data_IF_534918095447
#
_entry.id   IF_534918095447
#
_cell.length_a   1.000
_cell.length_b   1.000
_cell.length_c   1.000
_cell.angle_alpha   90.00
_cell.angle_beta   90.00
_cell.angle_gamma   90.00
#
_symmetry.space_group_name_H-M   'P 1'
#
loop_
_entity.id
_entity.type
_entity.pdbx_description
1 polymer ?
#
# COMPACT_ATOMS: atom_id res chain seq x y z
N UNK A 1 -3.52 -10.39 -9.50
CA UNK A 1 -4.23 -11.00 -8.97
C UNK A 1 -4.21 -10.04 -7.58
N UNK A 2 -4.71 -9.32 -7.44
CA UNK A 2 -5.19 -8.84 -6.02
C UNK A 2 -5.17 -8.96 -4.90
N UNK A 3 -6.02 -10.32 -5.29
CA UNK A 3 -6.34 -11.35 -3.82
C UNK A 3 -4.99 -11.81 -2.53
N UNK A 4 -3.73 -11.73 -3.37
CA UNK A 4 -2.45 -11.95 -2.83
C UNK A 4 -2.44 -10.59 -1.28
N UNK A 5 -2.86 -10.07 -1.41
CA UNK A 5 -2.30 -8.76 -0.59
C UNK A 5 -3.13 -8.82 0.53
N UNK A 6 -4.79 -9.63 0.60
CA UNK A 6 -5.73 -9.76 1.55
C UNK A 6 -4.47 -11.01 2.42
N UNK A 7 -3.94 -11.37 2.00
CA UNK A 7 -3.27 -12.64 3.03
C UNK A 7 -2.00 -11.75 3.94
N UNK A 8 -1.35 -10.49 3.40
CA UNK A 8 -1.10 -9.97 4.85
C UNK A 8 -2.34 -9.24 5.45
N UNK A 9 -3.22 -8.37 5.04
CA UNK A 9 -3.62 -7.86 5.67
C UNK A 9 -4.30 -8.30 7.15
N UNK A 10 -5.32 -9.60 6.59
CA UNK A 10 -5.84 -10.41 7.79
C UNK A 10 -5.13 -10.67 9.18
N UNK A 11 -3.58 -11.15 9.14
CA UNK A 11 -3.16 -11.22 10.09
C UNK A 11 -2.83 -9.78 10.83
N UNK A 12 -2.13 -8.87 9.94
CA UNK A 12 -1.54 -7.30 10.24
C UNK A 12 -2.60 -6.59 10.87
N UNK A 13 -4.30 -6.70 10.35
CA UNK A 13 -5.11 -6.16 11.21
C UNK A 13 -5.62 -6.97 12.55
N UNK A 14 -5.70 -8.03 12.42
CA UNK A 14 -5.22 -8.55 13.54
C UNK A 14 -4.66 -8.40 14.77
N UNK A 15 -3.52 -8.47 14.63
CA UNK A 15 -2.57 -8.00 15.26
C UNK A 15 -2.73 -6.58 15.96
N UNK A 16 -3.12 -5.63 14.91
CA UNK A 16 -3.20 -4.13 15.21
C UNK A 16 -4.70 -4.14 16.44
N UNK A 17 -5.59 -5.11 16.14
CA UNK A 17 -6.98 -5.32 16.85
C UNK A 17 -6.79 -5.44 18.07
N UNK A 18 -5.83 -6.93 18.52
CA UNK A 18 -5.75 -7.25 19.77
C UNK A 18 -4.84 -6.03 20.71
N UNK A 19 -3.86 -5.51 19.75
CA UNK A 19 -3.25 -4.64 20.52
C UNK A 19 -3.64 -3.31 21.10
N UNK A 20 -4.96 -3.24 20.01
CA UNK A 20 -5.50 -2.28 20.22
C UNK A 20 -6.56 -2.51 21.77
N UNK A 21 -6.92 -3.71 21.32
CA UNK A 21 -8.10 -4.12 22.71
C UNK A 21 -7.81 -4.57 23.97
N UNK A 22 -6.35 -5.09 24.04
CA UNK A 22 -5.85 -5.25 24.62
C UNK A 22 -4.80 -4.24 25.87
N UNK A 23 -4.74 -3.50 24.93
CA UNK A 23 -3.70 -2.06 25.26
C UNK A 23 -2.11 -2.48 25.74
N UNK A 24 -1.79 -3.72 25.03
CA UNK A 24 -0.83 -4.54 25.56
C UNK A 24 -0.55 -4.94 24.14
N UNK A 25 1.08 -5.04 24.02
CA UNK A 25 1.04 -6.29 23.13
C UNK A 25 1.29 -7.61 23.46
N UNK A 26 0.26 -8.48 22.92
CA UNK A 26 0.17 -10.37 23.49
C UNK A 26 1.09 -10.91 23.06
N UNK A 27 1.20 -12.11 23.12
CA UNK A 27 1.95 -13.12 22.15
C UNK A 27 1.05 -13.18 21.13
N UNK A 28 0.28 -13.44 21.02
CA UNK A 28 -1.18 -13.35 20.02
C UNK A 28 -0.63 -12.28 19.01
N UNK A 29 -0.78 -11.26 19.23
CA UNK A 29 -0.74 -9.85 18.64
C UNK A 29 0.70 -9.99 18.06
N UNK A 30 1.61 -10.67 18.68
CA UNK A 30 3.13 -10.62 18.21
C UNK A 30 3.55 -11.64 16.91
N UNK A 31 2.54 -12.96 17.15
CA UNK A 31 2.80 -14.02 16.33
C UNK A 31 1.93 -13.77 15.07
N UNK A 32 1.13 -12.63 15.48
CA UNK A 32 -0.06 -12.02 14.12
C UNK A 32 0.66 -11.36 13.04
N UNK A 33 1.70 -10.38 14.07
CA UNK A 33 2.63 -9.06 13.71
C UNK A 33 3.98 -10.40 12.51
N UNK A 34 4.19 -11.31 13.21
CA UNK A 34 5.32 -11.70 12.22
C UNK A 34 5.02 -12.26 11.00
N UNK A 35 3.62 -13.14 11.30
CA UNK A 35 3.01 -13.53 10.13
C UNK A 35 2.60 -12.69 9.20
N UNK A 36 2.57 -11.65 9.31
CA UNK A 36 2.22 -10.53 8.47
C UNK A 36 3.36 -9.97 7.62
N UNK A 37 4.67 -9.99 8.36
CA UNK A 37 6.23 -9.27 7.96
C UNK A 37 6.15 -11.15 6.83
N UNK A 38 5.73 -12.17 7.58
CA UNK A 38 6.09 -12.94 6.21
C UNK A 38 5.90 -13.00 5.03
N UNK A 39 4.36 -12.80 4.86
CA UNK A 39 3.63 -12.80 3.60
C UNK A 39 3.74 -11.00 3.11
N UNK A 40 4.70 -10.20 3.84
CA UNK A 40 4.96 -8.95 3.21
C UNK A 40 6.24 -9.50 2.46
N UNK A 41 7.26 -9.89 3.00
CA UNK A 41 8.02 -10.44 2.22
C UNK A 41 8.33 -11.13 1.11
N UNK A 42 7.14 -12.33 1.22
CA UNK A 42 6.85 -13.22 -0.10
C UNK A 42 6.10 -12.47 -0.83
N UNK A 43 4.96 -11.51 -0.68
CA UNK A 43 4.55 -10.81 -1.39
C UNK A 43 5.94 -9.83 -2.15
N UNK A 44 6.67 -9.03 -1.86
CA UNK A 44 7.52 -8.44 -2.47
C UNK A 44 8.57 -9.31 -3.28
N UNK A 45 8.92 -10.17 -3.07
CA UNK A 45 9.22 -10.81 -3.58
C UNK A 45 8.50 -11.05 -5.29
N UNK A 46 7.00 -11.76 -4.50
CA UNK A 46 6.33 -11.80 -6.01
C UNK A 46 5.93 -10.52 -6.61
N UNK A 47 6.42 -9.32 -6.19
CA UNK A 47 5.98 -8.27 -6.50
C UNK A 47 5.65 -7.81 -8.03
N UNK A 48 7.14 -8.19 -8.88
CA UNK A 48 7.66 -8.11 -10.42
C UNK A 48 6.36 -9.10 -11.27
N UNK A 49 5.75 -10.39 -10.72
CA UNK A 49 4.99 -11.16 -11.51
C UNK A 49 3.13 -10.91 -10.58
N UNK A 50 3.03 -9.82 -9.63
CA UNK A 50 1.86 -9.43 -9.36
C UNK A 50 1.35 -7.96 -9.91
N UNK A 51 2.17 -7.46 -10.26
CA UNK A 51 1.72 -6.09 -10.71
C UNK A 51 1.52 -6.43 -12.21
N UNK A 52 -0.14 -6.16 -12.31
CA UNK A 52 -0.63 -5.47 -13.87
C UNK A 52 -0.30 -4.65 -14.91
N UNK A 53 0.29 -5.19 -16.04
CA UNK A 53 1.02 -4.14 -16.96
C UNK A 53 0.32 -2.70 -17.44
N UNK A 54 -1.03 -2.65 -16.91
CA UNK A 54 -1.65 -1.87 -17.05
C UNK A 54 -2.24 -0.67 -15.68
N UNK A 55 -1.63 0.62 -15.51
CA UNK A 55 -1.90 0.69 -14.09
C UNK A 55 -3.79 0.77 -14.16
N UNK A 56 -4.37 0.82 -13.13
CA UNK A 56 -5.75 0.86 -12.93
C UNK A 56 -6.56 0.30 -11.47
N UNK A 57 -7.78 0.35 -11.07
CA UNK A 57 -8.37 0.70 -9.93
C UNK A 57 -7.45 -0.24 -8.46
N UNK A 58 -7.35 -1.46 -9.59
CA UNK A 58 -6.29 -2.32 -8.57
C UNK A 58 -5.11 -2.47 -7.87
N UNK A 59 -4.53 -1.36 -8.35
CA UNK A 59 -3.06 -0.40 -7.61
C UNK A 59 -3.51 -0.26 -5.85
N UNK A 60 -4.74 0.17 -5.93
CA UNK A 60 -4.86 0.50 -4.62
C UNK A 60 -5.50 -0.38 -3.43
N UNK A 61 -5.45 -2.01 -4.19
CA UNK A 61 -5.68 -2.90 -3.70
C UNK A 61 -3.88 -3.15 -2.46
N UNK A 62 -3.02 -2.80 -2.95
CA UNK A 62 -1.50 -2.92 -2.26
C UNK A 62 -1.32 -1.92 -1.13
N UNK A 63 -2.53 -0.61 -1.42
CA UNK A 63 -1.83 0.44 -0.19
C UNK A 63 -2.18 -0.15 1.44
N UNK A 64 -3.50 -0.52 1.09
CA UNK A 64 -4.45 -1.15 2.87
C UNK A 64 -3.37 -1.96 3.75
N UNK A 65 -3.13 -3.25 2.67
CA UNK A 65 -2.06 -4.13 3.08
C UNK A 65 -0.32 -3.80 3.59
N UNK A 66 0.34 -2.93 2.95
CA UNK A 66 1.10 -2.18 3.13
C UNK A 66 0.86 -0.95 4.45
N UNK A 67 0.32 -0.38 4.91
CA UNK A 67 -0.03 0.49 6.08
C UNK A 67 -0.27 -0.24 6.90
N UNK A 68 -1.59 -1.23 6.78
CA UNK A 68 -1.30 -2.04 8.12
C UNK A 68 -0.01 -2.79 8.57
N UNK A 69 0.81 -3.58 7.63
CA UNK A 69 1.94 -4.01 8.11
C UNK A 69 2.70 -3.48 8.78
N UNK A 70 2.99 -2.07 8.44
CA UNK A 70 3.64 -0.76 8.85
C UNK A 70 3.32 -0.98 10.11
N UNK A 71 1.94 -0.33 10.30
CA UNK A 71 1.20 -0.33 11.74
C UNK A 71 1.37 -1.48 12.56
N UNK A 72 1.19 -2.37 12.37
CA UNK A 72 1.80 -3.79 13.09
C UNK A 72 3.28 -3.68 13.66
N UNK A 73 3.88 -3.68 12.52
CA UNK A 73 5.43 -3.63 13.29
C UNK A 73 5.87 -2.28 14.22
N UNK A 74 4.99 -1.30 13.99
CA UNK A 74 5.27 -0.22 14.57
C UNK A 74 4.90 -0.28 16.11
N UNK A 75 4.17 -1.22 16.54
CA UNK A 75 3.37 -1.50 18.01
C UNK A 75 4.21 -2.39 18.12
N UNK A 76 5.15 -3.48 17.12
CA UNK A 76 5.88 -4.54 18.34
C UNK A 76 6.95 -3.59 18.31
N UNK A 77 8.18 -3.09 17.43
CA UNK A 77 8.69 -1.89 18.04
C UNK A 77 8.38 -1.26 19.36
N UNK A 78 7.56 -0.65 19.29
CA UNK A 78 6.82 0.07 20.84
C UNK A 78 6.80 -0.82 21.84
N UNK A 79 6.56 -1.87 21.40
CA UNK A 79 6.47 -2.84 22.77
C UNK A 79 7.73 -3.74 23.49
N UNK A 80 8.61 -3.65 22.07
CA UNK A 80 9.84 -4.98 22.10
C UNK A 80 10.87 -3.94 21.53
N UNK A 81 11.28 -2.74 22.22
CA UNK A 81 12.44 -1.81 22.09
C UNK A 81 13.62 -2.79 22.24
N UNK A 82 13.81 -3.24 20.46
CA UNK A 82 14.89 -3.88 20.20
C UNK A 82 15.51 -2.93 18.79
N UNK A 83 16.94 -3.54 18.52
CA UNK A 83 17.17 -1.82 17.22
C UNK A 83 16.71 -2.62 16.24
N UNK A 84 16.69 -3.88 16.09
CA UNK A 84 16.50 -4.80 14.79
C UNK A 84 14.96 -4.44 14.78
N UNK A 85 14.21 -4.58 15.57
CA UNK A 85 12.48 -4.38 15.45
C UNK A 85 12.40 -2.46 14.96
N UNK A 86 13.22 -2.23 15.28
CA UNK A 86 13.10 -0.45 15.13
C UNK A 86 13.50 -0.82 13.39
N UNK A 87 14.74 -0.89 13.14
CA UNK A 87 14.88 -1.09 11.67
C UNK A 87 13.64 -1.77 10.71
N UNK A 88 13.25 -3.03 11.43
CA UNK A 88 11.80 -3.34 10.65
C UNK A 88 10.72 -2.52 10.37
N UNK A 89 10.27 -1.66 11.48
CA UNK A 89 9.25 -1.23 11.49
C UNK A 89 9.76 0.44 10.46
N UNK A 90 10.83 0.87 10.65
CA UNK A 90 10.88 2.05 10.18
C UNK A 90 11.02 1.56 8.12
N UNK A 91 11.73 0.25 7.87
CA UNK A 91 11.90 -0.38 6.37
C UNK A 91 10.27 -0.49 6.02
N UNK A 92 9.77 -1.22 6.73
CA UNK A 92 8.40 -1.35 6.52
C UNK A 92 7.52 0.36 6.84
N UNK A 93 7.51 1.08 7.22
CA UNK A 93 7.06 2.63 6.98
C UNK A 93 7.41 3.47 5.47
N UNK A 94 8.65 2.96 5.38
CA UNK A 94 9.42 3.81 4.06
C UNK A 94 8.67 2.65 3.45
N UNK A 95 8.53 1.61 2.93
CA UNK A 95 8.16 0.61 1.99
C UNK A 95 6.33 0.77 1.45
N UNK A 96 5.82 1.80 2.83
CA UNK A 96 4.14 1.67 2.79
C UNK A 96 4.28 3.04 2.10
N UNK A 97 4.79 4.08 2.54
CA UNK A 97 4.88 5.03 1.71
C UNK A 97 5.25 5.24 0.69
N UNK A 98 6.11 4.69 -0.02
CA UNK A 98 6.45 4.49 -1.45
C UNK A 98 5.33 4.07 -2.37
N UNK A 99 4.95 2.81 -1.61
CA UNK A 99 3.78 2.30 -2.13
C UNK A 99 2.68 3.32 -2.69
N UNK A 100 2.17 3.92 -1.25
CA UNK A 100 1.16 4.73 -1.12
C UNK A 100 1.54 6.16 -2.42
N UNK A 101 2.62 6.55 -2.29
CA UNK A 101 3.08 7.63 -3.32
C UNK A 101 3.35 7.17 -4.34
N UNK A 102 3.30 6.27 -5.01
CA UNK A 102 3.78 5.44 -6.00
C UNK A 102 2.29 5.58 -6.91
N UNK A 103 1.36 5.07 -6.20
CA UNK A 103 0.10 5.16 -6.32
C UNK A 103 -0.69 6.06 -6.32
N UNK A 104 -0.13 7.33 -5.97
CA UNK A 104 -0.89 8.87 -5.71
C UNK A 104 -0.49 8.90 -6.96
N UNK A 105 0.85 9.20 -7.11
CA UNK A 105 1.48 9.57 -8.19
C UNK A 105 0.59 9.18 -9.70
N UNK A 106 0.78 7.80 -9.75
CA UNK A 106 0.17 7.44 -10.94
C UNK A 106 -1.30 7.22 -10.90
N UNK A 107 -1.93 7.55 -10.07
CA UNK A 107 -3.09 8.19 -10.10
C UNK A 107 -3.45 9.39 -10.09
N UNK A 108 -2.93 10.59 -10.09
CA UNK A 108 -2.47 12.09 -10.53
C UNK A 108 -2.28 12.17 -12.23
N UNK A 109 -1.52 11.67 -12.77
CA UNK A 109 -0.87 11.40 -14.06
C UNK A 109 -2.30 10.59 -14.92
N UNK A 110 -3.01 9.70 -13.78
CA UNK A 110 -4.09 9.27 -14.92
C UNK A 110 -5.10 10.15 -14.88
N UNK A 111 -5.50 10.81 -14.18
CA UNK A 111 -6.48 11.83 -14.31
C UNK A 111 -5.84 13.16 -14.69
N UNK A 112 -4.93 13.69 -14.69
CA UNK A 112 -4.29 14.87 -15.06
C UNK A 112 -4.39 15.09 -16.75
N UNK A 113 -3.80 13.45 -17.49
CA UNK A 113 -3.56 13.42 -18.85
C UNK A 113 -5.05 14.12 -19.34
N UNK A 114 -6.18 13.02 -19.07
CA UNK A 114 -7.09 13.04 -19.79
C UNK A 114 -7.32 14.49 -20.07
N UNK A 115 -7.51 15.53 -18.48
CA UNK A 115 -8.33 16.69 -18.66
C UNK A 115 -7.71 17.60 -19.47
N UNK A 116 -5.84 17.19 -19.46
CA UNK A 116 -5.55 18.04 -20.35
C UNK A 116 -5.84 18.07 -22.01
N UNK A 117 -5.91 17.05 -22.47
CA UNK A 117 -6.62 16.21 -23.52
C UNK A 117 -7.79 16.94 -23.92
N UNK A 118 -8.75 17.30 -23.17
CA UNK A 118 -10.51 17.69 -23.23
C UNK A 118 -10.29 19.30 -23.64
N UNK A 119 -9.32 19.78 -22.71
CA UNK A 119 -8.62 20.77 -22.71
C UNK A 119 -8.35 21.76 -23.83
N UNK A 120 -7.66 20.95 -24.58
CA UNK A 120 -6.58 21.11 -25.74
C UNK A 120 -7.77 21.05 -26.61
N UNK A 121 -8.94 20.30 -26.75
CA UNK A 121 -9.96 19.88 -27.82
C UNK A 121 -10.97 21.14 -27.78
N UNK A 122 -11.31 21.67 -26.95
CA UNK A 122 -12.31 22.58 -26.77
C UNK A 122 -11.59 23.93 -27.37
N UNK A 123 -10.23 23.73 -27.29
CA UNK A 123 -9.64 25.59 -27.70
C UNK A 123 -9.02 25.70 -28.80
N UNK A 124 -9.49 25.06 -29.96
CA UNK A 124 -9.41 24.50 -30.79
C UNK A 124 -10.31 25.35 -31.91
N UNK A 125 -10.18 26.03 -32.79
CA UNK A 125 -10.79 27.20 -33.52
C UNK A 125 -12.01 26.51 -34.01
N UNK A 126 -13.16 26.89 -33.67
CA UNK A 126 -14.53 26.37 -34.36
C UNK A 126 -13.86 27.00 -36.17
N UNK A 127 -13.17 26.60 -37.20
CA UNK A 127 -13.59 26.72 -38.46
C UNK A 127 -14.96 26.03 -38.92
N UNK A 128 -15.96 27.08 -39.31
CA UNK A 128 -16.72 26.57 -40.16
C UNK A 128 -16.60 26.46 -41.13
N UNK A 129 -17.15 24.86 -41.69
CA UNK A 129 -17.05 24.30 -43.19
C UNK A 129 -17.48 25.37 -43.73
N UNK A 130 -16.57 26.09 -44.67
CA UNK A 130 -17.22 26.78 -46.61
C UNK A 130 -17.54 25.40 -47.13
N UNK A 131 -18.74 25.46 -47.50
CA UNK A 131 -19.16 24.58 -48.38
C UNK A 131 -19.24 25.18 -50.29
#
# INVERSE_FOLDING_TARGET
MPGLAIMISAPAVIAVALDCLYGTMTELAQFMAWTALFFGIVLVSLWRRMLPGAFGRGWWGFTFPSTALASALIRVDVAIKDPLNHMIAISALWLATGVVCAVAYLTCQHVIRPAVDIADTKSGPDRPSRS
#
